data_IF_093487947729
#
_entry.id   IF_093487947729
#
_cell.length_a   1.000
_cell.length_b   1.000
_cell.length_c   1.000
_cell.angle_alpha   90.00
_cell.angle_beta   90.00
_cell.angle_gamma   90.00
#
_symmetry.space_group_name_H-M   'P 1'
#
loop_
_entity.id
_entity.type
_entity.pdbx_description
1 polymer ?
#
# COMPACT_ATOMS: atom_id res chain seq x y z
N UNK A 1 33.12 -21.94 19.46
CA UNK A 1 31.07 -21.80 19.40
C UNK A 1 30.53 -21.87 20.65
N UNK A 2 29.98 -20.66 20.05
CA UNK A 2 29.04 -20.15 21.67
C UNK A 2 27.73 -21.43 22.12
N UNK A 3 28.09 -21.52 23.60
CA UNK A 3 26.76 -22.57 24.30
C UNK A 3 25.99 -22.29 24.36
N UNK A 4 25.75 -20.73 24.16
CA UNK A 4 24.04 -20.40 23.95
C UNK A 4 23.43 -20.15 22.75
N UNK A 5 24.30 -19.67 21.30
CA UNK A 5 23.62 -20.03 20.65
C UNK A 5 23.07 -21.74 20.04
N UNK A 6 24.30 -22.56 20.36
CA UNK A 6 24.08 -23.80 19.99
C UNK A 6 23.04 -24.45 20.86
N UNK A 7 22.30 -24.22 22.11
CA UNK A 7 21.43 -24.37 23.01
C UNK A 7 20.30 -23.55 22.13
N UNK A 8 20.26 -22.56 21.73
CA UNK A 8 18.90 -21.88 20.82
C UNK A 8 18.72 -22.58 19.87
N UNK A 9 19.93 -22.84 18.82
CA UNK A 9 19.67 -23.97 17.50
C UNK A 9 18.82 -25.08 18.11
N UNK A 10 19.01 -25.86 18.75
CA UNK A 10 18.75 -27.18 19.39
C UNK A 10 17.47 -26.97 19.91
N UNK A 11 16.59 -25.55 20.20
CA UNK A 11 15.41 -25.62 21.53
C UNK A 11 14.59 -25.12 19.73
N UNK A 12 15.13 -24.76 18.45
CA UNK A 12 13.98 -24.73 17.60
C UNK A 12 14.18 -25.96 16.83
N UNK A 13 15.65 -26.62 16.63
CA UNK A 13 15.39 -28.22 16.02
C UNK A 13 14.22 -29.04 16.53
N UNK A 14 14.03 -29.06 18.11
CA UNK A 14 12.72 -29.77 18.99
C UNK A 14 11.24 -28.57 18.36
N UNK A 15 11.63 -27.51 17.69
CA UNK A 15 10.30 -26.70 17.92
C UNK A 15 9.58 -26.73 18.91
N UNK A 16 10.66 -26.55 20.94
CA UNK A 16 10.39 -26.23 21.34
C UNK A 16 10.57 -24.68 21.77
N UNK A 17 9.35 -24.04 21.67
CA UNK A 17 8.97 -23.07 21.98
C UNK A 17 9.19 -22.26 23.60
N UNK A 18 9.16 -22.90 24.47
CA UNK A 18 9.14 -22.90 25.67
C UNK A 18 10.51 -22.59 26.17
N UNK A 19 11.26 -23.66 25.60
CA UNK A 19 13.25 -23.83 25.92
C UNK A 19 13.15 -22.88 25.16
N UNK A 20 12.66 -22.61 23.66
CA UNK A 20 13.43 -20.96 23.45
C UNK A 20 13.02 -19.90 23.33
N UNK A 21 11.98 -19.29 24.20
CA UNK A 21 11.46 -18.51 25.25
C UNK A 21 12.57 -18.54 26.50
N UNK A 22 12.70 -19.61 27.09
CA UNK A 22 13.99 -19.49 28.60
C UNK A 22 15.25 -19.17 28.19
N UNK A 23 15.71 -19.79 26.92
CA UNK A 23 17.05 -19.28 26.62
C UNK A 23 17.49 -18.34 26.13
N UNK A 24 16.38 -16.99 25.46
CA UNK A 24 15.90 -15.53 25.11
C UNK A 24 16.35 -14.50 26.32
N UNK A 25 17.45 -13.67 26.04
CA UNK A 25 17.63 -12.61 27.50
C UNK A 25 15.90 -11.82 26.98
N UNK A 26 15.57 -11.32 28.27
CA UNK A 26 13.85 -10.68 28.59
C UNK A 26 14.47 -9.35 28.43
N UNK A 27 15.73 -8.67 28.71
CA UNK A 27 16.48 -7.27 28.34
C UNK A 27 16.50 -7.03 26.86
N UNK A 28 16.87 -7.96 26.31
CA UNK A 28 16.90 -7.86 24.89
C UNK A 28 16.26 -7.79 23.76
N UNK A 29 15.78 -7.32 22.49
CA UNK A 29 15.29 -7.07 21.77
C UNK A 29 15.47 -8.37 20.46
N UNK A 30 14.69 -8.90 19.94
CA UNK A 30 15.20 -10.02 18.75
C UNK A 30 14.15 -9.34 17.25
N UNK A 31 15.00 -8.90 16.14
CA UNK A 31 14.18 -8.69 15.35
C UNK A 31 13.58 -7.12 15.17
N UNK A 32 14.17 -6.18 16.36
CA UNK A 32 13.72 -5.04 16.82
C UNK A 32 12.22 -5.11 18.03
N UNK A 33 11.78 -6.17 18.12
CA UNK A 33 10.63 -6.62 18.64
C UNK A 33 11.34 -7.21 20.63
N UNK A 34 10.13 -7.06 20.98
CA UNK A 34 10.09 -7.84 22.88
C UNK A 34 10.44 -9.19 22.18
N UNK A 35 11.35 -10.31 23.69
CA UNK A 35 11.60 -11.27 23.35
C UNK A 35 9.82 -12.29 23.08
N UNK A 36 8.93 -11.53 23.84
CA UNK A 36 7.27 -12.10 23.96
C UNK A 36 7.12 -12.24 22.68
N UNK A 37 6.74 -10.92 21.67
CA UNK A 37 6.67 -11.10 20.36
C UNK A 37 7.12 -11.98 19.87
N UNK A 38 8.54 -11.49 19.64
CA UNK A 38 9.37 -12.57 18.17
C UNK A 38 9.51 -13.92 18.35
N UNK A 39 8.83 -14.36 19.72
CA UNK A 39 8.79 -16.34 20.30
C UNK A 39 7.70 -16.27 20.14
N UNK A 40 6.40 -15.73 19.82
CA UNK A 40 5.10 -15.60 19.57
C UNK A 40 5.41 -16.11 18.00
N UNK A 41 5.98 -15.84 17.37
CA UNK A 41 6.03 -15.59 15.60
C UNK A 41 7.00 -16.61 15.42
N UNK A 42 7.79 -17.00 16.20
CA UNK A 42 8.51 -18.11 15.93
C UNK A 42 7.36 -19.46 15.98
N UNK A 43 6.88 -19.76 17.15
CA UNK A 43 5.69 -20.01 17.27
C UNK A 43 5.23 -20.64 16.88
N UNK A 44 4.24 -19.71 16.13
CA UNK A 44 3.21 -19.41 14.70
C UNK A 44 4.04 -20.49 13.41
N UNK A 45 5.45 -20.34 13.22
CA UNK A 45 6.11 -21.11 12.70
C UNK A 45 6.16 -22.66 12.54
N UNK A 46 6.51 -22.85 13.96
CA UNK A 46 6.64 -24.27 14.51
C UNK A 46 4.99 -24.84 14.57
N UNK A 47 4.19 -24.15 14.75
CA UNK A 47 2.78 -24.55 14.60
C UNK A 47 2.40 -25.10 13.15
N UNK A 48 2.49 -24.45 11.96
CA UNK A 48 2.71 -24.43 10.61
C UNK A 48 3.20 -26.16 10.56
N UNK A 49 4.65 -26.14 10.44
CA UNK A 49 5.15 -27.14 10.81
C UNK A 49 5.09 -28.40 11.22
N UNK A 50 4.54 -28.45 12.41
CA UNK A 50 4.04 -29.50 13.39
C UNK A 50 2.90 -29.90 12.58
N UNK A 51 1.60 -28.89 12.08
CA UNK A 51 0.49 -29.10 11.24
C UNK A 51 0.91 -30.17 9.72
N UNK A 52 2.11 -29.34 9.16
CA UNK A 52 2.31 -30.17 7.73
C UNK A 52 3.35 -31.56 8.38
N UNK A 53 3.24 -32.33 9.51
CA UNK A 53 3.69 -33.56 9.95
C UNK A 53 4.89 -33.63 10.44
N UNK A 54 5.65 -32.50 10.38
CA UNK A 54 7.25 -32.55 10.96
C UNK A 54 7.42 -32.83 12.42
N UNK A 55 8.22 -33.29 12.85
CA UNK A 55 8.18 -33.47 14.08
C UNK A 55 9.97 -33.74 14.93
N UNK A 56 10.61 -32.43 14.11
CA UNK A 56 11.83 -32.12 14.06
C UNK A 56 12.58 -31.69 13.47
N UNK A 57 13.44 -30.70 13.15
CA UNK A 57 14.13 -29.94 11.96
C UNK A 57 15.78 -29.99 11.73
N UNK A 58 15.76 -30.19 10.49
CA UNK A 58 17.12 -30.52 10.58
C UNK A 58 17.67 -28.91 10.21
N UNK A 59 18.73 -28.33 11.02
CA UNK A 59 19.66 -27.20 10.89
C UNK A 59 21.04 -27.65 10.04
N UNK A 60 21.18 -26.25 9.30
CA UNK A 60 22.10 -26.08 8.23
C UNK A 60 22.65 -24.87 8.17
N UNK A 61 23.92 -25.09 8.63
CA UNK A 61 24.88 -23.60 8.96
C UNK A 61 24.74 -22.85 7.60
N UNK A 62 25.20 -21.65 7.70
CA UNK A 62 25.65 -20.73 6.43
C UNK A 62 25.95 -19.26 6.67
N UNK A 63 25.86 -18.58 6.26
CA UNK A 63 26.29 -16.64 6.56
C UNK A 63 25.31 -15.83 5.38
N UNK A 64 24.67 -14.89 5.87
CA UNK A 64 23.68 -14.13 5.50
C UNK A 64 24.90 -13.62 4.11
N UNK A 65 24.79 -13.56 2.97
CA UNK A 65 25.54 -12.65 1.81
C UNK A 65 24.73 -12.01 1.27
N UNK A 66 23.32 -11.41 1.44
CA UNK A 66 22.68 -10.55 1.06
C UNK A 66 23.06 -8.91 0.90
N UNK A 67 22.72 -8.48 0.00
CA UNK A 67 23.86 -7.02 -0.29
C UNK A 67 22.65 -6.11 0.53
N UNK A 68 21.74 -6.30 0.59
CA UNK A 68 20.44 -5.12 1.20
C UNK A 68 20.38 -5.36 2.59
N UNK A 69 21.20 -6.17 3.06
CA UNK A 69 21.19 -6.78 4.65
C UNK A 69 21.93 -6.15 5.39
N UNK A 70 21.96 -4.69 6.30
CA UNK A 70 23.12 -4.82 7.62
C UNK A 70 23.52 -5.48 8.37
N UNK A 71 22.67 -7.15 8.53
CA UNK A 71 23.87 -7.77 9.02
C UNK A 71 24.08 -8.46 8.28
N UNK A 72 24.35 -8.80 6.79
CA UNK A 72 25.86 -8.98 6.02
C UNK A 72 26.31 -9.67 7.32
N UNK A 73 27.25 -11.09 6.64
CA UNK A 73 28.39 -12.00 6.93
C UNK A 73 27.61 -12.53 8.61
N UNK A 74 26.34 -12.05 9.24
CA UNK A 74 26.18 -12.96 10.49
C UNK A 74 25.78 -13.82 9.86
N UNK A 75 26.44 -15.07 10.79
CA UNK A 75 26.59 -16.68 11.14
C UNK A 75 24.78 -17.08 10.72
N UNK A 76 24.33 -18.01 10.06
CA UNK A 76 22.77 -18.48 10.84
C UNK A 76 22.33 -19.58 10.23
N UNK A 77 21.80 -20.23 10.08
CA UNK A 77 21.27 -21.26 9.95
C UNK A 77 19.75 -22.01 9.23
N UNK A 78 19.96 -22.23 8.09
CA UNK A 78 18.41 -23.17 7.60
C UNK A 78 17.62 -24.06 8.00
N UNK A 79 16.45 -24.17 8.35
CA UNK A 79 16.10 -25.12 9.35
C UNK A 79 14.68 -25.45 8.22
N UNK A 80 15.20 -27.18 8.18
CA UNK A 80 14.41 -27.46 7.20
C UNK A 80 13.25 -28.94 8.01
N UNK A 81 11.90 -28.52 7.88
CA UNK A 81 11.13 -29.73 8.17
C UNK A 81 11.52 -31.45 8.10
N UNK A 82 11.51 -32.45 8.53
CA UNK A 82 11.91 -33.52 8.38
C UNK A 82 10.98 -34.40 7.44
N UNK A 83 10.05 -34.05 7.18
CA UNK A 83 8.86 -34.51 6.62
C UNK A 83 8.12 -34.00 5.43
N UNK A 84 7.99 -32.61 5.85
CA UNK A 84 7.35 -31.23 4.56
C UNK A 84 8.14 -30.87 3.50
N UNK A 85 9.78 -31.13 4.50
CA UNK A 85 10.70 -30.26 3.54
C UNK A 85 10.87 -28.67 3.72
N UNK A 86 9.66 -28.46 4.12
CA UNK A 86 9.27 -26.90 4.28
C UNK A 86 10.70 -25.60 5.27
N UNK A 87 10.69 -24.99 5.05
CA UNK A 87 12.26 -24.46 5.57
C UNK A 87 12.13 -23.11 5.87
N UNK A 88 12.77 -22.29 7.04
CA UNK A 88 12.82 -21.30 7.73
C UNK A 88 14.33 -20.66 7.60
N UNK A 89 15.09 -19.20 7.53
CA UNK A 89 16.55 -19.17 7.65
C UNK A 89 16.26 -18.06 8.54
N UNK A 90 17.35 -18.56 9.78
CA UNK A 90 17.69 -16.97 10.97
C UNK A 90 19.13 -17.07 11.12
N UNK A 91 19.94 -15.53 11.13
CA UNK A 91 20.82 -15.01 11.41
C UNK A 91 21.36 -14.79 12.55
N UNK A 92 22.23 -15.05 13.49
CA UNK A 92 22.51 -14.46 14.65
C UNK A 92 23.29 -13.34 14.69
N UNK A 93 23.20 -12.46 15.20
CA UNK A 93 24.55 -11.83 15.84
C UNK A 93 24.70 -11.94 17.21
N UNK A 94 26.16 -11.80 16.89
CA UNK A 94 26.45 -12.62 18.52
C UNK A 94 27.84 -10.82 18.50
N UNK A 95 28.26 -10.67 19.48
CA UNK A 95 29.28 -10.17 20.34
C UNK A 95 29.79 -10.34 21.52
N UNK A 96 31.11 -11.20 22.26
CA UNK A 96 31.14 -11.26 23.01
C UNK A 96 31.11 -12.76 23.79
N UNK A 97 30.63 -13.62 22.99
CA UNK A 97 30.10 -14.59 23.33
C UNK A 97 28.41 -15.15 23.62
N UNK A 98 27.96 -14.20 23.32
CA UNK A 98 26.85 -13.64 23.61
C UNK A 98 26.09 -13.54 22.48
N UNK A 99 24.64 -14.14 22.50
CA UNK A 99 22.88 -14.02 21.29
C UNK A 99 23.14 -12.22 21.48
N UNK A 100 23.07 -11.17 20.72
CA UNK A 100 22.87 -10.14 21.05
C UNK A 100 21.21 -10.08 20.64
N UNK A 101 21.12 -10.94 18.62
CA UNK A 101 19.93 -10.59 17.94
C UNK A 101 19.67 -11.66 17.07
N UNK A 102 18.75 -12.02 16.85
CA UNK A 102 18.25 -12.86 15.81
C UNK A 102 17.10 -12.18 14.84
N UNK A 103 17.67 -12.69 13.24
CA UNK A 103 16.89 -12.20 12.57
C UNK A 103 16.53 -13.24 11.40
N UNK A 104 15.17 -13.24 10.87
CA UNK A 104 15.02 -13.93 9.65
C UNK A 104 15.72 -13.52 8.50
N UNK A 105 16.23 -14.24 7.86
CA UNK A 105 17.49 -14.15 6.51
C UNK A 105 16.47 -14.67 5.20
N UNK A 106 16.35 -14.27 3.68
CA UNK A 106 16.19 -14.37 2.85
C UNK A 106 17.66 -14.79 2.20
N UNK A 107 18.55 -14.46 2.38
CA UNK A 107 19.89 -14.36 1.66
C UNK A 107 20.96 -15.30 2.01
N UNK A 108 20.79 -16.18 3.18
CA UNK A 108 21.83 -17.83 3.48
C UNK A 108 22.15 -17.65 2.45
N UNK A 109 23.48 -18.05 2.15
CA UNK A 109 24.41 -18.93 1.86
C UNK A 109 24.71 -20.19 2.69
N UNK A 110 24.67 -21.33 2.29
CA UNK A 110 24.98 -22.40 3.44
C UNK A 110 26.10 -22.79 2.67
N UNK A 111 27.05 -23.26 4.07
CA UNK A 111 28.38 -24.09 4.01
C UNK A 111 28.17 -25.18 3.17
N UNK A 112 27.03 -25.53 3.01
CA UNK A 112 26.85 -26.83 1.91
C UNK A 112 25.71 -26.78 0.88
N UNK A 113 25.84 -26.50 -0.44
CA UNK A 113 24.72 -25.90 -0.85
C UNK A 113 23.83 -27.32 -1.41
N UNK A 114 23.89 -28.30 -1.41
CA UNK A 114 23.55 -29.83 -1.45
C UNK A 114 22.10 -29.82 -0.98
N UNK A 115 21.87 -29.12 -0.08
CA UNK A 115 20.65 -29.35 0.87
C UNK A 115 19.06 -29.04 0.56
N UNK A 116 18.55 -30.90 -0.06
CA UNK A 116 17.09 -30.23 -0.81
C UNK A 116 15.92 -29.35 0.37
N UNK A 117 15.35 -28.29 -0.30
CA UNK A 117 14.28 -27.59 0.31
C UNK A 117 13.03 -27.12 -0.16
N UNK A 118 12.15 -27.39 0.37
CA UNK A 118 10.32 -27.40 -0.06
C UNK A 118 10.18 -25.69 -0.36
N UNK A 119 9.03 -25.32 0.17
CA UNK A 119 8.75 -24.12 0.43
C UNK A 119 9.40 -23.63 1.46
N UNK A 120 9.58 -21.99 1.35
CA UNK A 120 9.87 -21.00 2.65
C UNK A 120 8.86 -20.96 2.98
N UNK A 121 8.98 -20.67 4.23
CA UNK A 121 7.96 -20.11 5.47
C UNK A 121 8.46 -18.94 5.49
N UNK A 122 7.94 -17.73 6.02
CA UNK A 122 8.23 -16.20 5.93
C UNK A 122 6.76 -15.93 6.96
N UNK A 123 7.58 -15.07 8.51
CA UNK A 123 6.93 -14.35 9.17
C UNK A 123 6.84 -12.69 9.23
N UNK A 124 6.41 -12.14 8.73
CA UNK A 124 6.20 -10.53 9.18
C UNK A 124 5.97 -10.19 10.50
N UNK A 125 6.99 -9.60 10.60
CA UNK A 125 6.79 -8.39 12.29
C UNK A 125 6.05 -7.54 12.07
N UNK A 126 4.79 -6.89 12.50
CA UNK A 126 4.19 -5.51 11.85
C UNK A 126 5.11 -5.00 12.77
N UNK A 127 5.28 -3.28 11.74
CA UNK A 127 6.71 -2.54 12.83
C UNK A 127 6.07 -1.69 14.32
N UNK A 128 4.74 -2.23 14.23
CA UNK A 128 3.80 -1.51 15.32
C UNK A 128 4.09 -2.21 16.69
N UNK A 129 4.98 -3.28 16.62
CA UNK A 129 5.51 -4.27 17.62
C UNK A 129 6.85 -4.61 18.06
N UNK A 130 7.58 -3.22 17.23
CA UNK A 130 9.19 -2.94 17.42
C UNK A 130 9.67 -1.95 18.75
N UNK A 131 9.86 -2.10 19.53
CA UNK A 131 10.17 -1.53 21.02
C UNK A 131 10.53 -0.04 20.39
N UNK A 132 11.05 0.39 19.47
CA UNK A 132 11.37 1.71 18.50
C UNK A 132 9.78 2.07 18.89
N UNK A 133 8.66 1.45 18.42
CA UNK A 133 7.56 2.18 18.01
C UNK A 133 6.77 2.57 19.94
N UNK A 134 7.17 1.45 20.36
CA UNK A 134 6.48 1.09 21.69
C UNK A 134 7.16 2.06 22.78
N UNK A 135 8.23 3.04 22.39
CA UNK A 135 9.07 3.83 23.44
C UNK A 135 8.86 5.34 22.40
N UNK A 136 8.51 5.02 21.00
CA UNK A 136 7.98 6.49 20.81
C UNK A 136 7.01 7.19 20.96
N UNK A 137 6.95 7.98 21.81
CA UNK A 137 5.53 8.62 22.36
C UNK A 137 5.14 9.70 21.27
N UNK A 138 5.46 9.95 19.88
CA UNK A 138 4.64 10.84 19.06
C UNK A 138 3.80 9.80 18.50
N UNK A 139 4.63 8.81 18.14
CA UNK A 139 3.92 7.68 17.18
C UNK A 139 2.87 6.88 18.15
N UNK A 140 2.86 6.67 19.68
CA UNK A 140 1.60 6.65 20.80
C UNK A 140 0.56 7.36 20.44
N UNK A 141 0.91 9.15 20.25
CA UNK A 141 0.04 9.70 20.54
C UNK A 141 -1.26 9.75 19.23
N UNK A 142 0.00 9.40 17.93
CA UNK A 142 -0.82 9.49 16.57
C UNK A 142 -1.36 8.44 16.30
N UNK A 143 -1.27 6.77 17.13
CA UNK A 143 -1.70 5.90 17.47
C UNK A 143 -3.22 6.19 17.92
N UNK A 144 -3.12 6.69 19.04
CA UNK A 144 -4.36 7.19 19.83
C UNK A 144 -5.71 7.77 19.10
N UNK A 145 -5.12 9.12 17.92
CA UNK A 145 -5.66 10.00 17.27
C UNK A 145 -6.29 9.15 16.07
N UNK A 146 -5.39 7.99 15.38
CA UNK A 146 -5.77 7.21 14.21
C UNK A 146 -6.86 6.62 15.03
N UNK A 147 -6.84 5.26 16.57
CA UNK A 147 -8.08 4.34 16.71
C UNK A 147 -8.92 5.35 16.43
N UNK A 148 -9.35 6.52 17.07
CA UNK A 148 -10.17 7.09 17.17
C UNK A 148 -11.28 7.94 16.28
N UNK A 149 -10.12 8.04 15.14
CA UNK A 149 -10.59 8.66 14.07
C UNK A 149 -11.50 7.21 13.04
N UNK A 150 -10.60 6.16 13.29
CA UNK A 150 -11.38 5.17 12.51
C UNK A 150 -12.38 3.98 13.12
N UNK A 151 -12.19 4.68 14.25
CA UNK A 151 -13.96 3.77 15.07
C UNK A 151 -14.95 4.92 15.39
N UNK A 152 -15.13 6.56 14.57
CA UNK A 152 -15.80 7.30 14.39
C UNK A 152 -16.12 6.79 13.12
N UNK A 153 -15.45 6.25 11.80
CA UNK A 153 -15.85 5.92 10.59
C UNK A 153 -16.74 4.38 11.04
N UNK A 154 -16.02 3.49 11.44
CA UNK A 154 -17.16 2.18 12.02
C UNK A 154 -18.38 2.57 12.30
N UNK A 155 -18.72 3.63 12.95
CA UNK A 155 -20.55 3.97 13.32
C UNK A 155 -20.74 3.72 11.90
N UNK A 156 -20.58 4.11 10.59
CA UNK A 156 -20.89 4.35 9.55
C UNK A 156 -20.79 3.22 8.26
N UNK A 157 -20.64 2.21 8.82
CA UNK A 157 -20.41 0.89 7.68
C UNK A 157 -21.79 0.39 7.35
N UNK A 158 -22.45 0.07 8.52
CA UNK A 158 -23.86 -0.10 8.16
C UNK A 158 -25.17 0.84 7.82
N UNK A 159 -24.76 2.15 7.95
CA UNK A 159 -25.78 3.01 7.34
C UNK A 159 -24.75 4.19 6.57
N UNK A 160 -25.61 4.93 5.75
CA UNK A 160 -25.27 5.51 5.17
C UNK A 160 -24.55 7.09 5.75
N UNK A 161 -23.58 7.52 4.97
CA UNK A 161 -22.80 8.95 6.04
C UNK A 161 -23.06 9.84 5.66
N UNK A 162 -23.95 10.81 6.12
CA UNK A 162 -24.29 12.39 5.57
C UNK A 162 -23.31 13.33 4.83
N UNK A 163 -23.17 14.07 3.86
CA UNK A 163 -22.11 14.82 3.57
C UNK A 163 -21.81 15.75 4.48
N UNK A 164 -22.40 16.06 5.80
CA UNK A 164 -21.96 17.14 6.57
C UNK A 164 -21.15 16.48 7.88
N UNK A 165 -21.19 14.96 7.81
CA UNK A 165 -20.74 14.32 8.43
C UNK A 165 -19.78 14.02 7.64
N UNK A 166 -19.55 14.01 6.57
CA UNK A 166 -18.06 13.69 6.02
C UNK A 166 -16.93 14.68 5.94
N UNK A 167 -18.01 15.89 5.42
CA UNK A 167 -17.20 17.21 5.62
C UNK A 167 -16.62 17.88 6.65
N UNK A 168 -17.02 17.31 8.13
CA UNK A 168 -16.75 17.34 9.71
C UNK A 168 -15.35 16.80 10.00
N UNK A 169 -15.57 15.19 9.43
CA UNK A 169 -14.79 14.00 9.68
C UNK A 169 -12.96 15.08 9.05
N UNK A 170 -13.53 15.39 7.48
CA UNK A 170 -12.32 15.73 6.81
C UNK A 170 -11.74 16.89 7.72
N UNK A 171 -12.15 17.87 7.80
CA UNK A 171 -11.93 18.98 8.61
C UNK A 171 -11.23 18.82 9.88
N UNK A 172 -11.57 17.98 10.80
CA UNK A 172 -11.11 17.73 12.03
C UNK A 172 -9.71 16.72 12.13
N UNK A 173 -9.30 15.71 10.94
CA UNK A 173 -8.72 15.00 10.62
C UNK A 173 -7.30 15.67 9.58
N UNK A 174 -7.69 16.73 8.93
CA UNK A 174 -6.63 17.48 8.30
C UNK A 174 -5.15 17.57 8.70
N UNK A 175 -4.90 18.67 10.06
CA UNK A 175 -3.94 18.42 10.42
C UNK A 175 -3.23 17.11 11.00
N UNK A 176 -4.13 15.92 11.27
CA UNK A 176 -3.45 14.70 11.48
C UNK A 176 -2.83 14.08 10.73
N UNK A 177 -3.67 13.90 9.30
CA UNK A 177 -2.85 13.36 8.19
C UNK A 177 -1.78 14.22 7.22
N UNK A 178 -1.79 15.60 7.33
CA UNK A 178 -0.85 16.45 7.19
C UNK A 178 0.91 16.08 8.06
N UNK A 179 0.46 15.63 9.24
CA UNK A 179 1.58 15.43 10.77
C UNK A 179 1.97 13.41 9.97
N UNK A 180 1.08 13.20 9.12
CA UNK A 180 1.50 11.70 8.89
C UNK A 180 2.40 11.71 7.56
N UNK A 181 2.35 13.07 6.49
CA UNK A 181 3.63 13.32 5.56
C UNK A 181 5.02 12.88 5.77
N UNK A 182 5.23 13.12 6.57
CA UNK A 182 7.00 13.82 7.03
C UNK A 182 7.50 11.85 7.32
N UNK A 183 6.55 11.48 7.29
CA UNK A 183 7.38 10.20 7.90
C UNK A 183 7.08 8.83 7.28
N UNK A 184 8.29 8.61 6.40
CA UNK A 184 8.30 7.79 5.74
C UNK A 184 9.11 6.39 6.17
N UNK A 185 8.97 5.79 7.63
CA UNK A 185 9.56 5.05 8.24
C UNK A 185 8.31 4.40 9.20
N UNK A 186 6.89 5.08 8.78
CA UNK A 186 5.83 4.62 10.16
C UNK A 186 4.89 3.51 8.95
N UNK A 187 5.34 3.34 8.03
CA UNK A 187 4.20 2.80 6.58
C UNK A 187 3.71 1.81 6.41
N UNK A 188 2.88 1.46 7.45
CA UNK A 188 1.79 0.86 6.66
C UNK A 188 0.72 0.76 8.49
N UNK A 189 0.64 1.28 9.48
CA UNK A 189 -0.46 1.15 10.74
C UNK A 189 -0.99 2.17 10.06
N UNK A 190 -0.82 3.36 9.52
CA UNK A 190 -2.00 4.53 9.01
C UNK A 190 -2.19 4.45 8.05
N UNK A 191 -1.82 3.58 6.87
CA UNK A 191 -2.24 3.03 5.32
C UNK A 191 -3.85 3.54 5.19
N UNK A 192 -4.06 2.75 6.09
CA UNK A 192 -5.85 2.62 5.94
C UNK A 192 -6.45 3.92 5.87
N UNK A 193 -5.86 5.21 6.66
CA UNK A 193 -6.16 5.67 7.12
C UNK A 193 -6.53 7.28 6.29
N UNK A 194 -4.84 6.63 5.76
CA UNK A 194 -4.25 8.05 4.56
C UNK A 194 -5.19 7.26 3.41
N UNK A 195 -5.43 6.41 2.84
CA UNK A 195 -5.95 5.90 1.85
C UNK A 195 -7.52 6.37 1.90
N UNK A 196 -8.43 6.45 2.95
CA UNK A 196 -9.77 7.01 3.28
C UNK A 196 -9.97 8.22 3.18
N UNK A 197 -8.78 8.97 4.24
CA UNK A 197 -8.71 10.23 4.26
C UNK A 197 -8.53 11.39 2.93
N UNK A 198 -7.69 10.85 2.23
CA UNK A 198 -7.10 11.13 0.73
C UNK A 198 -8.92 11.57 -0.09
N UNK A 199 -9.22 10.23 0.19
CA UNK A 199 -10.48 9.96 -0.85
C UNK A 199 -11.72 10.94 -0.42
N UNK A 200 -12.08 11.02 0.97
CA UNK A 200 -12.64 11.85 1.46
C UNK A 200 -12.96 13.25 1.48
N UNK A 201 -11.16 13.81 1.56
CA UNK A 201 -10.73 14.81 0.56
C UNK A 201 -11.38 15.23 -0.68
N UNK A 202 -11.40 14.59 -0.93
CA UNK A 202 -10.94 14.22 -2.79
C UNK A 202 -12.61 14.73 -2.80
N UNK A 203 -14.24 13.80 -2.01
CA UNK A 203 -15.17 14.06 -2.32
C UNK A 203 -15.58 15.60 -1.06
N UNK A 204 -15.19 15.97 -0.41
CA UNK A 204 -15.03 17.23 0.36
C UNK A 204 -15.05 18.54 -1.03
N UNK A 205 -13.57 18.18 -1.74
CA UNK A 205 -13.14 19.04 -2.34
C UNK A 205 -14.16 19.30 -3.76
N UNK A 206 -14.44 18.57 -4.53
CA UNK A 206 -15.39 18.64 -5.11
C UNK A 206 -16.67 18.98 -5.42
N UNK A 207 -17.15 18.82 -4.22
CA UNK A 207 -18.48 19.14 -3.78
C UNK A 207 -18.75 20.52 -4.13
N UNK A 208 -17.68 21.43 -4.42
CA UNK A 208 -18.00 22.72 -4.50
C UNK A 208 -18.14 22.76 -6.09
N UNK A 209 -17.89 22.29 -6.91
CA UNK A 209 -17.84 21.52 -8.38
C UNK A 209 -19.50 21.21 -9.34
N UNK A 210 -20.07 20.71 -8.01
CA UNK A 210 -21.25 20.12 -8.35
C UNK A 210 -22.33 21.06 -9.07
N UNK A 211 -22.42 22.24 -9.25
CA UNK A 211 -23.14 22.94 -10.37
C UNK A 211 -22.52 23.25 -11.66
N UNK A 212 -21.07 22.94 -11.83
CA UNK A 212 -20.71 23.10 -12.94
C UNK A 212 -20.68 21.64 -13.59
N UNK A 213 -20.13 20.84 -12.97
CA UNK A 213 -20.44 19.55 -13.41
C UNK A 213 -22.14 19.33 -14.15
N UNK A 214 -23.33 19.59 -13.45
CA UNK A 214 -24.07 19.55 -13.90
C UNK A 214 -24.09 19.88 -15.06
N UNK A 215 -23.74 21.76 -15.53
CA UNK A 215 -23.91 22.09 -16.16
C UNK A 215 -23.40 21.21 -17.89
N UNK A 216 -22.19 21.11 -17.28
CA UNK A 216 -21.50 20.49 -18.39
C UNK A 216 -21.89 18.99 -18.76
N UNK A 217 -22.95 17.99 -17.97
CA UNK A 217 -23.17 16.50 -18.32
C UNK A 217 -24.50 17.42 -19.20
N UNK A 218 -25.42 18.00 -18.51
CA UNK A 218 -26.54 18.95 -19.52
C UNK A 218 -25.77 19.31 -20.76
N UNK A 219 -24.85 19.73 -21.12
CA UNK A 219 -24.78 20.01 -22.77
C UNK A 219 -24.53 18.62 -22.94
N UNK A 220 -23.34 17.74 -22.35
CA UNK A 220 -23.44 16.54 -22.83
C UNK A 220 -24.50 15.54 -23.98
N UNK A 221 -25.61 15.53 -22.53
CA UNK A 221 -26.93 15.19 -23.12
C UNK A 221 -27.91 15.39 -24.51
N UNK A 222 -27.60 17.06 -24.90
CA UNK A 222 -27.63 17.50 -25.97
C UNK A 222 -26.54 17.47 -27.02
N UNK A 223 -25.29 16.53 -27.10
CA UNK A 223 -24.82 16.57 -28.20
C UNK A 223 -25.18 15.29 -28.86
N UNK A 224 -24.96 15.68 -30.30
CA UNK A 224 -24.82 14.41 -31.63
C UNK A 224 -23.39 13.97 -31.30
N UNK A 225 -23.83 12.39 -30.61
CA UNK A 225 -23.14 11.27 -30.40
C UNK A 225 -22.22 10.84 -31.56
N UNK A 226 -22.92 11.06 -32.82
CA UNK A 226 -22.10 10.56 -34.14
C UNK A 226 -21.45 11.64 -35.12
N UNK A 227 -21.11 13.01 -34.00
CA UNK A 227 -20.69 14.30 -34.35
C UNK A 227 -18.84 14.14 -33.37
N UNK A 228 -18.31 13.19 -34.20
CA UNK A 228 -16.84 13.38 -33.46
C UNK A 228 -16.33 14.84 -33.15
N UNK A 229 -16.67 16.13 -34.15
CA UNK A 229 -16.39 17.22 -33.90
C UNK A 229 -16.63 18.00 -32.34
N UNK A 230 -17.99 17.61 -32.31
CA UNK A 230 -18.82 18.25 -31.13
C UNK A 230 -18.42 17.01 -29.95
N UNK A 231 -18.47 16.01 -30.07
CA UNK A 231 -17.68 15.52 -28.57
C UNK A 231 -16.18 16.21 -28.57
N UNK A 232 -15.43 16.25 -29.35
CA UNK A 232 -13.92 16.63 -28.90
C UNK A 232 -13.80 18.42 -28.08
N UNK A 233 -15.00 19.05 -28.75
CA UNK A 233 -15.19 20.36 -28.40
C UNK A 233 -15.77 20.53 -27.18
N UNK A 234 -16.33 19.37 -26.50
CA UNK A 234 -17.15 19.25 -25.13
C UNK A 234 -16.10 18.72 -24.63
N UNK A 235 -14.90 17.72 -24.71
CA UNK A 235 -14.04 17.23 -24.16
C UNK A 235 -12.48 18.08 -23.70
N UNK A 236 -12.74 19.12 -24.74
CA UNK A 236 -11.68 20.43 -24.57
C UNK A 236 -12.08 21.10 -23.85
N UNK A 237 -13.46 21.96 -23.76
CA UNK A 237 -13.92 23.00 -23.01
C UNK A 237 -13.94 22.37 -21.23
N UNK A 238 -14.28 21.30 -20.77
CA UNK A 238 -14.37 20.33 -19.54
C UNK A 238 -12.94 19.92 -19.03
N UNK A 239 -12.16 19.80 -20.04
CA UNK A 239 -10.66 18.91 -19.80
C UNK A 239 -10.31 19.09 -18.10
N UNK A 240 -10.32 20.32 -17.75
CA UNK A 240 -9.67 20.82 -16.33
C UNK A 240 -10.75 19.83 -15.17
N UNK A 241 -12.15 20.71 -15.47
CA UNK A 241 -13.21 19.62 -14.83
C UNK A 241 -12.82 17.86 -15.06
N UNK A 242 -12.75 17.20 -15.94
CA UNK A 242 -12.47 16.20 -16.15
C UNK A 242 -11.14 15.22 -15.50
N UNK A 243 -9.67 16.36 -15.50
CA UNK A 243 -8.87 15.95 -14.54
C UNK A 243 -9.06 16.03 -13.03
N UNK A 244 -9.82 17.09 -12.59
CA UNK A 244 -10.12 17.35 -11.21
C UNK A 244 -10.98 15.71 -10.50
N UNK A 245 -11.79 15.33 -11.35
CA UNK A 245 -12.72 14.10 -10.75
C UNK A 245 -11.81 12.70 -11.13
N UNK A 246 -10.67 12.47 -11.65
CA UNK A 246 -10.67 11.30 -11.88
C UNK A 246 -10.48 10.30 -10.71
N UNK A 247 -10.35 10.53 -9.45
CA UNK A 247 -10.54 9.79 -8.24
C UNK A 247 -11.99 9.23 -8.13
N UNK A 248 -12.55 9.44 -8.86
CA UNK A 248 -13.96 8.36 -8.85
C UNK A 248 -13.67 6.90 -8.95
N UNK A 249 -12.93 6.89 -10.20
CA UNK A 249 -12.42 5.38 -10.41
C UNK A 249 -11.94 4.46 -9.29
N UNK A 250 -11.81 4.91 -7.82
CA UNK A 250 -11.56 4.41 -6.68
C UNK A 250 -12.04 3.97 -6.13
N UNK A 251 -13.60 4.61 -6.31
CA UNK A 251 -14.82 4.38 -5.66
C UNK A 251 -15.60 3.35 -5.63
N UNK A 252 -16.80 2.66 -5.28
CA UNK A 252 -17.48 1.55 -5.86
C UNK A 252 -19.26 2.26 -5.92
N UNK A 253 -19.21 2.80 -7.91
CA UNK A 253 -20.48 3.68 -7.39
C UNK A 253 -21.01 2.67 -7.92
N UNK A 254 -22.83 2.23 -7.44
CA UNK A 254 -23.35 1.65 -8.20
C UNK A 254 -25.10 1.99 -8.60
N UNK A 255 -25.49 1.65 -9.91
CA UNK A 255 -26.62 2.03 -10.33
C UNK A 255 -27.37 1.20 -9.94
N UNK A 256 -29.49 1.68 -10.21
CA UNK A 256 -30.34 0.95 -10.03
C UNK A 256 -30.85 0.62 -11.44
N UNK A 257 -31.94 0.01 -11.24
CA UNK A 257 -32.88 -1.01 -12.33
C UNK A 257 -32.80 0.37 -13.90
N UNK A 258 -33.25 1.63 -13.33
CA UNK A 258 -33.34 2.69 -14.85
C UNK A 258 -32.15 2.80 -15.07
N UNK A 259 -30.35 2.15 -14.77
CA UNK A 259 -29.17 3.05 -14.79
C UNK A 259 -29.01 4.58 -14.18
N UNK A 260 -29.47 4.34 -13.40
CA UNK A 260 -29.18 6.07 -12.55
C UNK A 260 -28.44 5.53 -11.13
N UNK A 261 -27.14 6.36 -11.08
CA UNK A 261 -26.33 6.30 -10.06
C UNK A 261 -27.49 6.07 -8.08
N UNK A 262 -27.25 5.15 -7.50
CA UNK A 262 -27.38 5.14 -5.80
C UNK A 262 -27.01 4.61 -5.13
N UNK A 263 -25.76 4.85 -5.60
CA UNK A 263 -24.81 4.34 -4.01
C UNK A 263 -23.69 4.66 -4.92
N UNK A 264 -22.50 5.23 -3.73
CA UNK A 264 -21.26 5.82 -3.59
C UNK A 264 -21.23 5.12 -2.34
N UNK A 265 -19.23 4.21 -2.31
CA UNK A 265 -19.17 3.85 -1.77
C UNK A 265 -17.56 3.79 -1.56
N UNK A 266 -16.93 3.38 -0.54
CA UNK A 266 -15.29 3.47 -0.18
C UNK A 266 -15.20 2.26 0.87
N UNK A 267 -14.72 1.39 0.68
CA UNK A 267 -14.90 0.40 1.27
C UNK A 267 -15.63 -0.18 1.97
N UNK A 268 -16.06 -0.48 3.18
CA UNK A 268 -17.41 -0.63 4.23
C UNK A 268 -18.16 0.40 4.13
N UNK A 269 -17.71 1.51 3.85
CA UNK A 269 -18.12 2.96 4.60
C UNK A 269 -18.99 3.50 3.16
N UNK A 270 -20.60 3.50 3.06
CA UNK A 270 -21.62 3.93 2.64
C UNK A 270 -21.63 5.77 2.55
N UNK A 271 -21.56 6.40 1.57
CA UNK A 271 -21.33 7.94 1.34
C UNK A 271 -22.59 8.16 0.77
N UNK A 272 -23.33 9.52 1.54
CA UNK A 272 -24.99 10.31 0.65
C UNK A 272 -24.54 10.23 -0.66
N UNK A 273 -24.85 9.88 -1.67
CA UNK A 273 -24.86 9.76 -3.02
C UNK A 273 -24.76 10.86 -3.95
N UNK A 274 -26.55 11.71 -3.61
CA UNK A 274 -27.00 12.82 -3.71
C UNK A 274 -26.46 14.13 -4.55
N UNK A 275 -25.21 14.37 -3.12
CA UNK A 275 -24.55 15.41 -3.42
C UNK A 275 -23.56 15.40 -4.18
N UNK A 276 -23.60 14.02 -5.18
CA UNK A 276 -22.89 13.77 -5.80
C UNK A 276 -22.91 13.71 -7.21
N UNK A 277 -24.03 13.56 -7.11
CA UNK A 277 -24.88 12.98 -8.52
C UNK A 277 -24.06 13.67 -10.21
N UNK A 278 -24.66 14.76 -9.99
CA UNK A 278 -24.23 15.13 -11.11
C UNK A 278 -22.46 15.01 -11.29
N UNK A 279 -21.57 14.97 -10.68
CA UNK A 279 -20.17 15.08 -10.45
C UNK A 279 -20.01 13.73 -11.00
N UNK A 280 -20.84 12.79 -10.61
CA UNK A 280 -20.43 11.55 -10.99
C UNK A 280 -20.53 11.23 -12.67
N UNK A 281 -22.03 11.58 -12.61
CA UNK A 281 -22.61 11.54 -14.35
C UNK A 281 -21.94 12.08 -15.44
N UNK A 282 -21.13 13.47 -14.89
CA UNK A 282 -20.26 14.02 -15.59
C UNK A 282 -18.94 13.48 -15.98
N UNK A 283 -18.17 12.65 -14.99
CA UNK A 283 -17.04 11.89 -15.18
C UNK A 283 -17.43 10.92 -15.43
N UNK A 284 -18.31 10.12 -15.58
CA UNK A 284 -18.41 8.89 -16.69
C UNK A 284 -19.20 9.20 -18.18
N UNK A 285 -19.50 10.24 -18.39
CA UNK A 285 -19.88 10.99 -19.81
C UNK A 285 -18.37 11.53 -20.10
N UNK A 286 -17.90 11.57 -19.70
CA UNK A 286 -16.26 12.45 -20.08
C UNK A 286 -15.30 11.12 -19.99
N UNK A 287 -15.35 9.82 -19.54
CA UNK A 287 -14.34 9.21 -19.30
C UNK A 287 -14.86 8.21 -20.42
N UNK A 288 -15.93 7.85 -21.04
CA UNK A 288 -16.67 7.40 -22.14
C UNK A 288 -16.10 7.71 -23.52
N UNK A 289 -15.61 8.90 -23.37
CA UNK A 289 -14.63 9.76 -24.91
C UNK A 289 -13.17 9.97 -24.29
N UNK A 290 -12.48 10.41 -23.58
CA UNK A 290 -11.49 10.61 -22.97
C UNK A 290 -10.47 9.70 -23.65
N UNK A 291 -10.34 8.79 -22.99
CA UNK A 291 -9.21 7.74 -23.19
C UNK A 291 -9.42 7.40 -24.84
N UNK A 292 -10.51 7.22 -25.79
CA UNK A 292 -10.75 7.18 -26.79
C UNK A 292 -9.90 8.05 -27.78
N UNK A 293 -10.54 9.51 -27.51
CA UNK A 293 -9.95 10.30 -27.90
C UNK A 293 -8.25 10.66 -28.14
N UNK A 294 -8.00 10.53 -27.33
CA UNK A 294 -6.53 10.69 -26.56
C UNK A 294 -5.58 10.00 -27.38
N UNK A 295 -5.85 8.61 -27.12
CA UNK A 295 -5.59 7.53 -28.17
C UNK A 295 -5.30 7.96 -29.93
N UNK A 296 -6.44 8.27 -30.53
CA UNK A 296 -7.36 8.60 -31.47
C UNK A 296 -6.43 9.59 -31.84
N UNK A 297 -5.61 10.86 -31.16
CA UNK A 297 -5.05 12.12 -31.20
C UNK A 297 -3.62 12.30 -30.77
N UNK A 298 -2.76 11.16 -30.50
CA UNK A 298 -2.05 10.92 -29.90
C UNK A 298 -1.27 11.43 -30.59
N UNK A 299 -0.21 12.23 -30.73
CA UNK A 299 1.17 13.46 -31.09
C UNK A 299 2.15 13.00 -30.54
N UNK A 300 3.08 12.36 -30.87
CA UNK A 300 4.65 12.52 -30.03
C UNK A 300 4.84 13.73 -30.06
N UNK A 301 5.97 13.80 -28.74
CA UNK A 301 6.11 15.10 -28.72
C UNK A 301 7.39 15.30 -29.13
N UNK A 302 8.22 15.84 -29.92
CA UNK A 302 9.28 15.97 -30.49
C UNK A 302 10.01 16.91 -29.97
N UNK A 303 10.02 17.36 -28.74
CA UNK A 303 10.54 18.17 -27.91
C UNK A 303 10.89 19.56 -28.44
N UNK A 304 10.56 20.52 -27.43
CA UNK A 304 12.12 21.91 -27.33
C UNK A 304 12.93 22.41 -26.87
N UNK A 305 13.22 21.39 -26.15
CA UNK A 305 14.74 20.94 -25.67
C UNK A 305 15.03 20.54 -24.91
N UNK A 306 14.48 19.00 -24.41
CA UNK A 306 15.93 18.46 -23.20
C UNK A 306 15.84 16.59 -23.55
N UNK A 307 16.55 16.11 -22.95
CA UNK A 307 16.73 14.37 -23.61
C UNK A 307 16.19 13.57 -22.57
N UNK A 308 14.85 12.50 -22.69
CA UNK A 308 14.45 12.11 -22.05
C UNK A 308 15.69 11.65 -20.54
N UNK A 309 15.16 11.69 -19.38
CA UNK A 309 15.73 11.01 -17.95
C UNK A 309 15.74 9.74 -18.40
N UNK A 310 16.36 8.80 -18.38
CA UNK A 310 16.28 7.05 -17.73
C UNK A 310 16.51 6.57 -16.47
N UNK A 311 15.87 6.15 -15.81
CA UNK A 311 16.21 5.56 -14.27
C UNK A 311 15.84 4.18 -14.66
N UNK A 312 16.89 3.41 -14.68
CA UNK A 312 16.56 1.77 -14.91
C UNK A 312 15.47 1.36 -16.32
N UNK A 313 16.36 1.76 -17.26
CA UNK A 313 15.97 1.92 -18.70
C UNK A 313 14.67 2.04 -18.62
N UNK A 314 13.82 2.74 -17.74
CA UNK A 314 12.57 3.62 -17.80
C UNK A 314 12.59 5.29 -18.22
N UNK A 315 12.00 5.43 -19.16
CA UNK A 315 11.78 6.87 -19.54
C UNK A 315 11.35 7.88 -18.90
N UNK A 316 11.42 8.57 -18.26
CA UNK A 316 10.92 9.99 -17.22
C UNK A 316 10.95 11.09 -18.30
N UNK A 317 9.13 11.41 -18.44
CA UNK A 317 9.11 12.44 -18.96
C UNK A 317 9.20 14.01 -17.77
N UNK A 318 9.26 14.71 -18.67
CA UNK A 318 9.57 16.39 -17.65
C UNK A 318 8.07 16.78 -17.76
N UNK A 319 8.01 17.61 -16.73
CA UNK A 319 6.42 18.19 -16.42
C UNK A 319 5.73 18.72 -17.07
N UNK A 320 6.34 19.62 -18.32
CA UNK A 320 5.58 19.75 -19.60
C UNK A 320 5.30 19.04 -20.53
N UNK A 321 6.47 17.80 -20.53
CA UNK A 321 6.00 16.30 -21.31
C UNK A 321 4.41 15.89 -21.08
N UNK A 322 4.70 15.55 -19.62
CA UNK A 322 3.51 15.27 -19.39
C UNK A 322 2.11 16.14 -19.10
N UNK A 323 2.22 17.52 -18.94
CA UNK A 323 1.51 18.14 -19.12
C UNK A 323 0.64 17.94 -21.00
N UNK A 324 1.58 18.28 -21.72
CA UNK A 324 1.42 17.65 -23.15
C UNK A 324 0.56 16.57 -23.17
N UNK A 325 1.37 15.41 -22.59
CA UNK A 325 0.36 13.79 -22.91
C UNK A 325 -0.77 13.78 -22.07
N UNK A 326 -0.90 14.57 -21.20
CA UNK A 326 -1.75 14.86 -20.54
C UNK A 326 -3.43 15.81 -21.43
N UNK A 327 -2.88 16.40 -21.98
CA UNK A 327 -3.64 17.26 -22.18
C UNK A 327 -4.46 16.94 -24.13
N UNK A 328 -5.56 16.78 -23.84
CA UNK A 328 -5.80 16.76 -25.55
C UNK A 328 -6.20 17.67 -26.38
N UNK A 329 -6.37 18.62 -25.47
CA UNK A 329 -6.17 20.08 -25.88
C UNK A 329 -4.69 20.54 -26.59
N UNK A 330 -3.96 19.93 -26.02
CA UNK A 330 -2.35 20.20 -26.58
C UNK A 330 -2.70 19.54 -27.92
N UNK A 331 -2.82 18.03 -27.81
CA UNK A 331 -2.72 16.49 -28.64
C UNK A 331 -3.27 17.79 -30.04
N UNK A 332 -3.90 17.63 -30.00
CA UNK A 332 -4.99 18.54 -30.70
C UNK A 332 -4.72 19.45 -32.04
N UNK A 333 -4.23 20.80 -30.63
CA UNK A 333 -3.43 21.78 -31.60
C UNK A 333 -1.93 20.97 -32.53
N UNK A 334 -1.17 20.16 -31.50
CA UNK A 334 -0.26 19.80 -32.35
C UNK A 334 -0.55 18.94 -33.91
N UNK A 335 -1.33 18.43 -33.31
CA UNK A 335 -1.72 17.71 -34.80
C UNK A 335 -3.27 18.08 -35.82
N UNK A 336 -2.90 19.53 -35.82
CA UNK A 336 -3.63 20.28 -36.35
C UNK A 336 -4.97 20.27 -36.92
N UNK A 337 -5.45 19.72 -35.82
CA UNK A 337 -7.24 19.83 -35.43
C UNK A 337 -7.78 21.08 -35.40
N UNK A 338 -8.29 21.44 -36.42
CA UNK A 338 -9.07 22.90 -36.38
C UNK A 338 -10.87 22.65 -35.62
N UNK A 339 -11.42 23.59 -34.80
CA UNK A 339 -12.41 23.17 -34.64
C UNK A 339 -13.57 23.79 -35.74
#
# INVERSE_FOLDING_TARGET
MNSEKINIVRSIEQMDAELFEMLLNVDKTYQYVRKSVFVNKINDVFNELIEGGDTMLNSYPGICKSNDCNNRFCSGYRFVGNVSNKYFELIFKESRNEVDDIFQCFGLELDNPEVEKGERISYRIDAEYQDYFLLNSDFQEKKKVYLVAMEELNHYKDIEMPFEVLESWVSRYISFYDSLLNVSILLNTFDNFKSIFIRFKFLVDIFSRNIEAKLAYERYLLLDLDNEKAILRWLVDHEELGAEFHQFDVFNISKNGNDEIDGLKKGEINIDVENFRNCINFHFAFQEHIHKMKNKYYVEYDNPNDLPYYIDDVQIHSDIELEFIRSLRLQLIKGGVEF
#
